data_IF_037164949642
#
_entry.id   IF_037164949642
#
_cell.length_a   1.000
_cell.length_b   1.000
_cell.length_c   1.000
_cell.angle_alpha   90.00
_cell.angle_beta   90.00
_cell.angle_gamma   90.00
#
_symmetry.space_group_name_H-M   'P 1'
#
loop_
_entity.id
_entity.type
_entity.pdbx_description
1 polymer ?
#
# COMPACT_ATOMS: atom_id res chain seq x y z
N UNK A 1 25.54 -38.16 13.74
CA UNK A 1 24.75 -36.86 14.40
C UNK A 1 23.48 -36.93 13.96
N UNK A 2 22.64 -37.61 14.59
CA UNK A 2 21.58 -36.86 13.60
C UNK A 2 21.04 -35.69 14.39
N UNK A 3 20.66 -34.53 13.68
CA UNK A 3 19.94 -33.43 13.67
C UNK A 3 18.33 -33.83 13.63
N UNK A 4 18.10 -34.09 14.77
CA UNK A 4 16.59 -33.71 14.36
C UNK A 4 16.02 -32.27 15.13
N UNK A 5 15.65 -31.15 13.74
CA UNK A 5 14.98 -30.34 14.29
C UNK A 5 13.63 -30.42 14.53
N UNK A 6 13.07 -30.15 15.80
CA UNK A 6 12.01 -30.02 15.99
C UNK A 6 11.09 -29.24 15.00
N UNK A 7 10.39 -29.97 13.92
CA UNK A 7 9.37 -29.07 13.33
C UNK A 7 8.11 -29.40 14.31
N UNK A 8 7.78 -27.83 15.27
CA UNK A 8 6.44 -27.52 15.82
C UNK A 8 5.50 -27.62 14.61
N UNK A 9 4.48 -28.20 14.48
CA UNK A 9 3.63 -28.59 13.31
C UNK A 9 2.84 -27.23 13.62
N UNK A 10 2.53 -26.54 12.67
CA UNK A 10 1.34 -25.22 12.95
C UNK A 10 0.10 -25.67 13.02
N UNK A 11 -0.72 -24.78 13.62
CA UNK A 11 -1.82 -25.20 14.08
C UNK A 11 -3.12 -24.96 12.75
N UNK A 12 -3.60 -26.19 12.95
CA UNK A 12 -4.65 -25.79 11.87
C UNK A 12 -4.27 -26.18 10.22
N UNK A 13 -4.19 -27.02 9.45
CA UNK A 13 -4.30 -26.77 7.86
C UNK A 13 -5.05 -25.96 8.00
N UNK A 14 -4.86 -24.94 7.12
CA UNK A 14 -5.57 -24.42 6.33
C UNK A 14 -5.78 -24.76 4.43
N UNK A 15 -7.51 -25.32 4.47
CA UNK A 15 -7.35 -25.21 3.12
C UNK A 15 -6.84 -24.40 1.52
N UNK A 16 -6.50 -25.36 0.82
CA UNK A 16 -6.04 -24.69 -0.67
C UNK A 16 -7.21 -23.53 -0.68
N UNK A 17 -8.20 -23.85 -0.74
CA UNK A 17 -9.38 -23.24 -0.83
C UNK A 17 -9.43 -22.07 0.07
N UNK A 18 -9.54 -22.43 1.14
CA UNK A 18 -9.29 -20.92 2.35
C UNK A 18 -8.66 -20.31 1.97
N UNK A 19 -6.95 -20.64 1.21
CA UNK A 19 -6.13 -20.02 0.96
C UNK A 19 -6.71 -18.71 -0.24
N UNK A 20 -7.12 -20.03 -1.42
CA UNK A 20 -7.44 -18.13 -2.02
C UNK A 20 -9.11 -17.32 -1.48
N UNK A 21 -9.68 -18.19 -0.98
CA UNK A 21 -10.83 -17.03 -0.14
C UNK A 21 -10.16 -15.98 0.66
N UNK A 22 -9.09 -16.25 0.89
CA UNK A 22 -8.38 -15.01 1.92
C UNK A 22 -7.94 -14.15 0.87
N UNK A 23 -6.46 -14.92 0.11
CA UNK A 23 -6.63 -13.98 -1.24
C UNK A 23 -7.58 -12.42 -1.87
N UNK A 24 -8.77 -13.51 -1.82
CA UNK A 24 -9.68 -12.10 -2.16
C UNK A 24 -9.92 -11.53 -1.52
N UNK A 25 -10.50 -11.57 -0.18
CA UNK A 25 -10.80 -11.01 0.74
C UNK A 25 -9.83 -9.29 1.23
N UNK A 26 -8.54 -10.30 1.16
CA UNK A 26 -7.29 -9.33 1.29
C UNK A 26 -7.26 -8.38 0.19
N UNK A 27 -7.30 -8.74 -1.10
CA UNK A 27 -7.48 -7.59 -2.23
C UNK A 27 -8.88 -6.85 -2.22
N UNK A 28 -9.85 -7.27 -2.13
CA UNK A 28 -11.40 -6.43 -1.67
C UNK A 28 -10.91 -5.34 -0.51
N UNK A 29 -10.53 -5.38 0.79
CA UNK A 29 -10.08 -4.65 1.75
C UNK A 29 -9.36 -3.72 1.07
N UNK A 30 -8.39 -3.75 0.69
CA UNK A 30 -7.08 -3.18 -0.22
C UNK A 30 -7.49 -2.55 -1.05
N UNK A 31 -8.76 -2.70 -1.99
CA UNK A 31 -9.15 -1.94 -2.37
C UNK A 31 -10.28 -0.58 -2.66
N UNK A 32 -11.08 -1.25 -1.21
CA UNK A 32 -11.99 -0.15 -0.28
C UNK A 32 -10.99 1.16 0.09
N UNK A 33 -9.92 0.11 0.78
CA UNK A 33 -8.78 1.22 1.29
C UNK A 33 -8.11 2.12 -0.01
N UNK A 34 -8.33 1.78 -0.98
CA UNK A 34 -7.69 2.82 -1.72
C UNK A 34 -9.01 3.42 -2.60
N UNK A 35 -10.07 3.40 -2.05
CA UNK A 35 -10.91 4.08 -3.17
C UNK A 35 -11.60 5.06 -1.84
N UNK A 36 -11.40 4.90 -0.63
CA UNK A 36 -11.57 6.00 0.61
C UNK A 36 -10.56 7.06 0.16
N UNK A 37 -9.01 6.57 -0.10
CA UNK A 37 -8.16 7.46 -0.42
C UNK A 37 -8.33 8.41 -1.48
N UNK A 38 -8.76 7.86 -2.91
CA UNK A 38 -9.13 8.69 -3.57
C UNK A 38 -10.44 9.35 -3.65
N UNK A 39 -11.42 9.53 -2.79
CA UNK A 39 -12.60 10.23 -2.77
C UNK A 39 -12.03 11.02 -1.29
N UNK A 40 -11.27 10.81 -0.10
CA UNK A 40 -10.94 11.87 0.40
C UNK A 40 -10.05 12.87 -0.15
N UNK A 41 -8.93 12.32 -0.81
CA UNK A 41 -8.05 13.22 -2.05
C UNK A 41 -9.22 14.45 -2.85
N UNK A 42 -9.73 13.91 -3.54
CA UNK A 42 -11.22 15.15 -4.11
C UNK A 42 -11.51 15.80 -3.11
N UNK A 43 -11.89 15.63 -2.10
CA UNK A 43 -12.48 16.90 -0.70
C UNK A 43 -11.29 17.45 -0.65
N UNK A 44 -9.82 17.60 -0.66
CA UNK A 44 -8.68 18.75 -0.05
C UNK A 44 -8.42 19.15 -1.27
N UNK A 45 -9.23 18.82 -2.39
CA UNK A 45 -8.77 20.05 -3.72
C UNK A 45 -9.54 21.28 -3.46
N UNK A 46 -10.67 21.18 -2.84
CA UNK A 46 -11.25 22.54 -2.61
C UNK A 46 -10.67 23.35 -2.18
N UNK A 47 -9.54 22.94 -0.79
CA UNK A 47 -9.01 23.63 0.08
C UNK A 47 -7.68 24.25 -0.82
N UNK A 48 -6.83 23.81 -1.84
CA UNK A 48 -5.96 24.48 -2.49
C UNK A 48 -6.19 25.04 -3.49
N UNK A 49 -7.72 25.86 -3.83
CA UNK A 49 -8.04 26.45 -4.41
C UNK A 49 -7.95 27.95 -3.93
N UNK A 50 -7.82 28.20 -2.07
CA UNK A 50 -7.66 28.99 -1.10
C UNK A 50 -5.62 29.59 -1.23
N UNK A 51 -5.42 28.56 -1.69
CA UNK A 51 -3.52 29.19 -1.57
C UNK A 51 -3.43 29.90 -2.49
N UNK A 52 -1.95 30.17 -2.22
CA UNK A 52 -1.08 31.18 -3.16
C UNK A 52 -0.82 30.39 -4.73
N UNK A 53 -0.57 30.97 -5.55
CA UNK A 53 -0.23 30.12 -6.83
C UNK A 53 1.15 29.41 -6.70
N UNK A 54 2.25 29.49 -6.05
CA UNK A 54 3.30 28.64 -5.88
C UNK A 54 3.26 27.80 -5.04
N UNK A 55 2.10 27.96 -3.65
CA UNK A 55 1.85 27.07 -2.78
C UNK A 55 1.17 25.91 -3.78
N UNK A 56 0.05 25.80 -4.14
CA UNK A 56 -0.87 25.27 -4.80
C UNK A 56 -0.46 24.57 -5.82
N UNK A 57 0.52 25.16 -6.43
CA UNK A 57 1.85 24.07 -7.27
C UNK A 57 2.66 23.20 -6.98
N UNK A 58 2.94 23.56 -5.62
CA UNK A 58 3.51 22.11 -4.76
C UNK A 58 2.66 21.10 -4.28
N UNK A 59 1.59 21.66 -3.85
CA UNK A 59 0.76 20.71 -3.57
C UNK A 59 -0.15 20.45 -4.88
N UNK A 60 -0.46 20.73 -5.89
CA UNK A 60 -0.98 19.75 -6.56
C UNK A 60 0.56 18.46 -7.14
N UNK A 61 1.90 18.98 -6.98
CA UNK A 61 2.60 18.27 -7.59
C UNK A 61 2.83 17.10 -6.80
N UNK A 62 2.68 17.52 -5.55
CA UNK A 62 2.78 16.00 -4.27
C UNK A 62 1.58 15.17 -4.32
N UNK A 63 0.42 15.79 -4.96
CA UNK A 63 -0.72 15.19 -4.93
C UNK A 63 -1.06 14.19 -6.16
N UNK A 64 -0.35 14.74 -7.62
CA UNK A 64 0.02 13.83 -8.23
C UNK A 64 0.92 12.77 -7.86
N UNK A 65 2.04 12.94 -7.45
CA UNK A 65 3.14 11.90 -7.40
C UNK A 65 2.41 10.74 -6.09
N UNK A 66 1.49 11.47 -5.28
CA UNK A 66 0.79 10.47 -4.70
C UNK A 66 -0.62 9.23 -5.45
N UNK A 67 -1.16 9.84 -5.98
CA UNK A 67 -1.93 9.62 -6.61
C UNK A 67 -1.10 8.29 -7.77
N UNK A 68 -0.17 8.70 -8.44
CA UNK A 68 0.54 8.04 -9.60
C UNK A 68 1.04 6.56 -8.55
N UNK A 69 1.39 6.87 -7.34
CA UNK A 69 1.60 5.59 -6.58
C UNK A 69 0.84 4.81 -5.93
N UNK A 70 -0.34 5.91 -5.93
CA UNK A 70 -1.47 4.96 -5.44
C UNK A 70 -2.10 3.68 -6.52
N UNK A 71 -2.01 4.29 -7.80
CA UNK A 71 -2.30 3.64 -8.94
C UNK A 71 -1.10 2.30 -9.58
N UNK A 72 0.06 2.83 -9.20
CA UNK A 72 1.10 2.04 -9.05
C UNK A 72 0.88 0.69 -8.56
N UNK A 73 0.44 1.08 -6.74
CA UNK A 73 0.07 -0.02 -5.50
C UNK A 73 -0.84 -1.20 -6.47
N UNK A 74 -2.24 0.00 -6.92
CA UNK A 74 -3.26 -0.85 -7.60
C UNK A 74 -2.79 -2.27 -8.63
N UNK A 75 -2.45 -1.43 -9.68
CA UNK A 75 -1.87 -2.54 -10.69
C UNK A 75 -1.28 -3.67 -10.14
N UNK A 76 -0.09 -3.37 -9.48
CA UNK A 76 0.19 -4.53 -8.61
C UNK A 76 -0.27 -5.41 -8.02
N UNK A 77 -1.20 -5.33 -7.32
CA UNK A 77 -2.14 -6.15 -7.31
C UNK A 77 -3.27 -6.48 -7.75
N UNK A 78 -3.88 -6.23 -9.05
CA UNK A 78 -4.12 -7.06 -10.19
C UNK A 78 -3.21 -7.57 -10.86
N UNK A 79 -2.01 -7.71 -10.65
CA UNK A 79 -1.40 -8.29 -11.84
C UNK A 79 -1.25 -9.76 -10.46
N UNK A 80 -0.93 -9.21 -8.81
CA UNK A 80 -1.18 -10.50 -8.24
C UNK A 80 -2.33 -11.29 -8.33
N UNK A 81 -3.74 -10.71 -8.34
CA UNK A 81 -4.64 -11.50 -8.34
C UNK A 81 -4.71 -12.61 -9.66
N UNK A 82 -4.30 -11.76 -10.81
CA UNK A 82 -4.32 -12.46 -12.65
C UNK A 82 -3.44 -13.87 -12.14
N UNK A 83 -2.37 -13.71 -11.69
CA UNK A 83 -1.22 -14.97 -11.26
C UNK A 83 -1.83 -15.87 -10.46
N UNK A 84 -2.17 -15.28 -9.49
CA UNK A 84 -3.48 -15.89 -8.10
C UNK A 84 -4.39 -17.17 -9.33
N UNK A 85 -5.17 -16.36 -9.76
CA UNK A 85 -6.64 -17.00 -11.07
C UNK A 85 -5.53 -18.00 -11.90
N UNK A 86 -4.65 -17.52 -12.81
CA UNK A 86 -4.02 -18.86 -13.21
C UNK A 86 -3.15 -19.91 -12.83
N UNK A 87 -2.56 -19.20 -11.49
CA UNK A 87 -2.20 -20.97 -10.60
C UNK A 87 -3.64 -21.69 -9.86
N UNK A 88 -4.62 -20.86 -10.00
CA UNK A 88 -5.66 -21.57 -9.52
C UNK A 88 -6.09 -22.69 -10.52
N UNK A 89 -5.95 -22.09 -11.91
CA UNK A 89 -6.67 -22.81 -13.13
C UNK A 89 -5.57 -23.95 -13.19
N UNK A 90 -4.32 -23.89 -13.00
CA UNK A 90 -3.47 -25.25 -13.17
C UNK A 90 -3.88 -26.01 -11.48
N UNK A 91 -4.26 -25.98 -10.68
CA UNK A 91 -5.14 -26.65 -9.59
C UNK A 91 -6.04 -26.97 -10.24
N UNK A 92 -6.97 -26.88 -10.79
CA UNK A 92 -8.22 -27.49 -10.65
C UNK A 92 -7.80 -28.33 -12.15
N UNK A 93 -7.24 -28.31 -13.05
CA UNK A 93 -6.53 -29.03 -14.20
C UNK A 93 -6.08 -30.09 -13.40
N UNK A 94 -5.09 -29.83 -13.04
CA UNK A 94 -4.10 -31.06 -12.36
C UNK A 94 -5.28 -32.05 -11.21
N UNK A 95 -6.23 -31.14 -10.67
CA UNK A 95 -7.05 -32.90 -9.78
C UNK A 95 -8.03 -33.08 -10.81
N UNK A 96 -8.57 -32.49 -11.77
CA UNK A 96 -9.34 -33.42 -12.56
C UNK A 96 -8.89 -34.70 -13.33
N UNK A 97 -7.32 -34.51 -13.86
CA UNK A 97 -6.74 -35.38 -13.97
C UNK A 97 -6.33 -36.62 -13.60
N UNK A 98 -6.07 -36.53 -11.64
CA UNK A 98 -5.60 -37.37 -11.32
C UNK A 98 -7.69 -38.71 -11.19
N UNK A 99 -8.43 -37.87 -10.77
CA UNK A 99 -9.76 -38.76 -10.97
C UNK A 99 -10.08 -39.09 -9.22
N UNK A 100 -9.85 -38.51 -8.50
CA UNK A 100 -10.07 -38.90 -7.22
C UNK A 100 -11.24 -38.44 -6.86
N UNK A 101 -12.49 -39.20 -6.56
CA UNK A 101 -13.71 -39.41 -6.33
C UNK A 101 -14.09 -38.71 -4.85
N UNK A 102 -12.80 -38.90 -4.02
CA UNK A 102 -12.63 -37.68 -2.57
C UNK A 102 -12.65 -36.89 -2.49
N UNK A 103 -12.24 -36.07 -3.59
CA UNK A 103 -11.49 -34.59 -3.64
C UNK A 103 -12.90 -33.84 -4.62
N UNK A 104 -13.74 -34.43 -4.92
CA UNK A 104 -15.03 -34.02 -6.11
C UNK A 104 -15.51 -32.65 -5.41
N UNK A 105 -15.71 -32.80 -3.98
CA UNK A 105 -16.03 -31.77 -3.29
C UNK A 105 -15.30 -30.18 -3.61
N UNK A 106 -13.45 -30.48 -3.03
CA UNK A 106 -12.72 -29.65 -2.97
C UNK A 106 -12.66 -29.03 -4.49
N UNK A 107 -12.54 -29.95 -5.50
CA UNK A 107 -12.80 -29.46 -6.55
C UNK A 107 -13.96 -28.60 -7.37
N UNK A 108 -14.79 -28.45 -6.91
CA UNK A 108 -15.76 -28.05 -6.87
C UNK A 108 -16.08 -26.58 -6.28
N UNK A 109 -15.33 -26.58 -5.25
CA UNK A 109 -14.67 -25.48 -4.47
C UNK A 109 -14.07 -24.40 -4.92
N UNK A 110 -12.90 -25.00 -5.66
CA UNK A 110 -11.69 -24.26 -6.44
C UNK A 110 -12.32 -23.91 -7.62
N UNK A 111 -13.33 -24.80 -8.50
CA UNK A 111 -14.17 -23.83 -9.45
C UNK A 111 -14.80 -22.64 -9.28
N UNK A 112 -15.80 -22.81 -8.08
CA UNK A 112 -16.33 -21.60 -7.67
C UNK A 112 -15.36 -20.72 -7.28
N UNK A 113 -14.34 -21.10 -6.73
CA UNK A 113 -13.49 -19.42 -6.81
C UNK A 113 -12.82 -19.14 -7.24
N UNK A 114 -12.48 -20.01 -8.89
CA UNK A 114 -12.17 -19.97 -9.62
C UNK A 114 -12.71 -18.86 -10.62
N UNK A 115 -14.53 -18.93 -10.44
CA UNK A 115 -15.58 -18.03 -10.99
C UNK A 115 -15.22 -16.45 -10.00
N UNK A 116 -15.09 -16.61 -8.97
CA UNK A 116 -15.59 -15.23 -8.80
C UNK A 116 -13.30 -14.64 -8.60
N UNK A 117 -12.62 -15.26 -8.86
CA UNK A 117 -11.61 -14.61 -9.78
C UNK A 117 -11.90 -14.00 -10.78
N UNK A 118 -12.41 -14.81 -11.77
CA UNK A 118 -12.88 -14.04 -13.01
C UNK A 118 -13.42 -12.94 -13.10
N UNK A 119 -14.83 -12.89 -12.57
CA UNK A 119 -15.43 -11.64 -12.00
C UNK A 119 -14.37 -10.29 -11.68
N UNK A 120 -13.72 -10.75 -10.92
CA UNK A 120 -13.03 -9.96 -10.42
C UNK A 120 -12.02 -9.18 -11.54
N UNK A 121 -11.20 -10.25 -12.28
CA UNK A 121 -10.15 -9.80 -12.96
C UNK A 121 -10.58 -9.68 -14.25
N UNK A 122 -11.81 -9.92 -14.87
CA UNK A 122 -12.03 -9.26 -16.19
C UNK A 122 -12.96 -7.73 -15.87
N UNK A 123 -13.04 -7.12 -14.89
CA UNK A 123 -13.31 -5.70 -14.71
C UNK A 123 -11.60 -4.33 -14.06
N UNK A 124 -10.20 -5.55 -14.90
CA UNK A 124 -8.80 -4.87 -14.51
C UNK A 124 -9.18 -3.81 -15.44
N UNK A 125 -8.64 -2.59 -15.26
CA UNK A 125 -8.25 -1.89 -16.04
C UNK A 125 -6.20 -2.09 -16.56
N UNK A 126 -5.64 -3.61 -16.68
CA UNK A 126 -4.62 -3.15 -16.94
C UNK A 126 -4.03 -3.61 -18.08
N UNK A 127 -3.17 -3.30 -18.98
CA UNK A 127 -3.36 -3.53 -20.73
C UNK A 127 -1.90 -4.44 -20.29
N UNK A 128 -1.95 -5.19 -21.62
CA UNK A 128 -0.60 -6.27 -21.68
C UNK A 128 0.34 -5.89 -21.67
N UNK A 129 0.60 -4.46 -21.79
CA UNK A 129 1.96 -3.55 -21.89
C UNK A 129 2.16 -3.64 -20.49
N UNK A 130 0.89 -3.00 -19.45
CA UNK A 130 1.54 -2.37 -18.35
C UNK A 130 1.92 -4.10 -17.64
N UNK A 131 1.32 -5.18 -18.12
CA UNK A 131 1.92 -6.24 -17.61
C UNK A 131 3.34 -6.42 -17.83
N UNK A 132 3.59 -6.43 -18.94
CA UNK A 132 4.89 -6.69 -19.32
C UNK A 132 5.95 -6.08 -18.31
N UNK A 133 5.68 -4.49 -18.59
CA UNK A 133 6.24 -4.38 -17.64
C UNK A 133 6.59 -4.00 -15.89
N UNK A 134 5.55 -4.73 -15.26
CA UNK A 134 5.43 -5.07 -14.03
C UNK A 134 6.65 -6.45 -13.89
N UNK A 135 6.63 -7.32 -14.88
CA UNK A 135 6.70 -8.57 -15.18
C UNK A 135 8.47 -8.28 -15.50
N UNK A 136 8.59 -7.57 -16.08
CA UNK A 136 10.17 -6.67 -16.32
C UNK A 136 10.90 -6.45 -14.84
N UNK A 137 9.81 -5.59 -14.31
CA UNK A 137 10.42 -4.98 -13.54
C UNK A 137 10.28 -5.82 -12.05
N UNK A 138 9.57 -7.25 -11.57
CA UNK A 138 9.55 -8.18 -10.88
C UNK A 138 11.05 -9.25 -11.02
N UNK A 139 11.36 -9.39 -12.52
CA UNK A 139 12.49 -10.02 -12.78
C UNK A 139 13.94 -9.43 -12.59
N UNK A 140 13.90 -7.81 -12.50
CA UNK A 140 14.89 -6.86 -12.37
C UNK A 140 15.48 -6.80 -11.08
N UNK A 141 14.22 -6.72 -10.04
CA UNK A 141 14.61 -6.58 -8.36
C UNK A 141 14.92 -7.93 -7.98
N UNK A 142 14.04 -9.38 -8.54
CA UNK A 142 14.75 -10.28 -7.91
C UNK A 142 16.12 -10.93 -7.99
N UNK A 143 16.55 -10.46 -9.45
CA UNK A 143 17.50 -10.66 -9.69
C UNK A 143 18.85 -9.67 -8.53
N UNK A 144 18.19 -8.67 -8.52
CA UNK A 144 19.26 -7.44 -7.65
C UNK A 144 19.11 -7.83 -6.28
N UNK A 145 18.80 -8.59 -6.34
CA UNK A 145 18.28 -9.03 -4.80
C UNK A 145 19.19 -10.58 -4.16
N UNK A 146 19.02 -11.17 -5.19
CA UNK A 146 20.04 -12.37 -5.00
C UNK A 146 20.98 -11.94 -5.16
N UNK A 147 21.62 -11.44 -6.52
CA UNK A 147 22.99 -11.03 -6.42
C UNK A 147 23.39 -10.07 -4.91
N UNK A 148 22.73 -9.25 -4.57
CA UNK A 148 23.01 -8.98 -3.38
C UNK A 148 23.15 -9.37 -1.83
N UNK A 149 22.16 -10.60 -1.53
CA UNK A 149 22.47 -11.39 -0.89
C UNK A 149 23.21 -12.45 -0.93
N UNK A 150 23.93 -12.62 -2.41
CA UNK A 150 25.25 -13.31 -2.83
C UNK A 150 26.35 -12.86 -2.65
N UNK A 151 26.72 -11.65 -2.74
CA UNK A 151 27.87 -10.85 -2.73
C UNK A 151 27.79 -10.47 -0.64
N UNK A 152 26.86 -10.36 -0.06
CA UNK A 152 27.30 -10.51 1.19
C UNK A 152 27.92 -11.39 2.12
N UNK A 153 27.39 -13.19 1.04
CA UNK A 153 27.92 -14.17 1.38
C UNK A 153 28.91 -14.54 1.79
N UNK A 154 30.30 -14.69 2.63
CA UNK A 154 30.98 -15.14 2.88
C UNK A 154 31.90 -16.64 2.37
N UNK A 155 30.63 -17.43 2.08
CA UNK A 155 30.50 -19.01 1.49
C UNK A 155 29.62 -18.95 0.23
N UNK A 156 30.36 -18.91 -0.84
CA UNK A 156 28.95 -19.52 -1.77
C UNK A 156 29.18 -21.28 -2.23
N UNK A 157 28.05 -21.45 -1.74
CA UNK A 157 27.53 -23.08 -2.07
C UNK A 157 27.66 -23.13 -3.65
N UNK A 158 28.01 -24.13 -4.13
CA UNK A 158 27.96 -24.12 -5.93
C UNK A 158 26.82 -25.06 -5.92
N UNK A 159 25.93 -24.93 -5.83
CA UNK A 159 24.54 -25.35 -6.19
C UNK A 159 23.76 -25.35 -7.19
N UNK A 160 24.97 -26.19 -8.42
CA UNK A 160 24.18 -26.92 -9.89
C UNK A 160 23.01 -27.09 -9.20
N UNK A 161 22.26 -28.15 -8.40
CA UNK A 161 21.20 -28.78 -8.65
C UNK A 161 20.04 -27.52 -7.41
N UNK A 162 19.96 -26.78 -7.02
CA UNK A 162 19.62 -25.91 -5.93
C UNK A 162 19.17 -24.12 -6.77
N UNK A 163 18.83 -23.76 -7.98
CA UNK A 163 19.04 -22.85 -8.90
C UNK A 163 18.10 -21.73 -7.82
N UNK A 164 16.72 -22.18 -6.83
CA UNK A 164 16.13 -21.21 -6.57
C UNK A 164 16.87 -20.85 -4.78
N UNK A 165 17.61 -21.65 -4.89
CA UNK A 165 17.79 -21.35 -3.21
C UNK A 165 18.65 -19.81 -2.37
N UNK A 166 19.39 -19.30 -3.55
CA UNK A 166 19.79 -18.03 -2.79
C UNK A 166 18.73 -16.92 -3.36
N UNK A 167 17.65 -17.41 -4.31
CA UNK A 167 16.54 -16.21 -4.26
C UNK A 167 15.61 -16.27 -3.32
N UNK A 168 14.98 -17.49 -3.18
CA UNK A 168 14.57 -18.19 -1.84
C UNK A 168 15.20 -16.93 -0.11
N UNK A 169 16.41 -17.30 -0.05
CA UNK A 169 17.15 -16.81 0.81
C UNK A 169 17.02 -15.24 1.06
N UNK A 170 16.90 -14.34 -0.24
CA UNK A 170 17.44 -12.99 -0.65
C UNK A 170 15.41 -12.87 -0.20
N UNK A 171 14.96 -13.56 -0.76
CA UNK A 171 13.53 -12.61 -0.70
C UNK A 171 13.08 -13.09 0.81
N UNK A 172 13.50 -13.89 1.67
CA UNK A 172 12.97 -13.94 2.87
C UNK A 172 13.78 -12.78 4.03
N UNK A 173 14.83 -12.91 3.61
CA UNK A 173 15.25 -11.29 4.34
C UNK A 173 14.60 -9.99 3.85
N UNK A 174 14.58 -10.22 2.61
CA UNK A 174 13.89 -8.79 2.45
C UNK A 174 12.57 -9.02 2.98
N UNK A 175 11.91 -9.95 2.83
CA UNK A 175 10.33 -9.91 3.73
C UNK A 175 10.22 -9.29 5.29
N UNK A 176 11.34 -9.92 5.95
CA UNK A 176 11.33 -9.31 7.31
C UNK A 176 12.10 -7.77 7.41
N UNK A 177 12.47 -7.54 6.53
CA UNK A 177 13.19 -5.89 6.49
C UNK A 177 11.83 -5.26 6.34
N UNK A 178 10.68 -5.94 4.99
CA UNK A 178 10.30 -4.71 3.98
C UNK A 178 9.11 -4.67 5.18
N UNK A 179 8.70 -5.71 5.84
CA UNK A 179 7.43 -5.86 6.95
C UNK A 179 7.84 -5.34 8.51
N UNK A 180 8.80 -4.89 8.93
CA UNK A 180 9.57 -4.19 10.04
C UNK A 180 9.17 -2.83 10.16
N UNK A 181 9.74 -2.25 8.51
CA UNK A 181 9.74 -1.04 7.59
C UNK A 181 8.23 -0.52 8.18
N UNK A 182 7.60 -1.42 7.48
CA UNK A 182 6.17 -1.13 7.46
C UNK A 182 5.26 -1.56 8.66
N UNK A 183 5.81 -1.89 9.67
CA UNK A 183 4.97 -1.64 10.90
C UNK A 183 5.65 -1.13 11.47
N UNK A 184 6.94 -0.45 11.51
CA UNK A 184 7.15 0.77 12.00
C UNK A 184 6.66 2.26 11.54
N UNK A 185 6.41 2.16 9.89
CA UNK A 185 5.90 3.32 9.43
C UNK A 185 4.00 3.22 9.84
N UNK A 186 3.24 2.05 10.15
CA UNK A 186 2.02 2.32 10.78
C UNK A 186 2.39 2.46 12.08
N UNK A 187 2.77 2.27 13.09
CA UNK A 187 3.16 3.10 13.84
C UNK A 187 3.14 4.29 14.13
N UNK A 188 4.34 5.06 13.34
CA UNK A 188 4.06 6.50 13.15
C UNK A 188 2.98 7.09 12.68
N UNK A 189 2.29 6.49 11.71
CA UNK A 189 1.06 7.26 11.35
C UNK A 189 -0.03 6.86 12.58
N UNK A 190 -0.41 5.94 12.86
CA UNK A 190 -0.97 6.12 14.13
C UNK A 190 -0.51 7.10 15.20
N UNK A 191 0.36 7.31 15.40
CA UNK A 191 0.63 8.29 16.49
C UNK A 191 0.17 9.94 15.99
N UNK A 192 0.66 9.79 14.53
CA UNK A 192 -0.20 11.34 14.24
C UNK A 192 -1.29 11.34 13.83
N UNK A 193 -1.91 10.27 13.52
CA UNK A 193 -4.25 10.61 13.61
C UNK A 193 -4.42 10.74 15.15
N UNK A 194 -3.64 10.83 16.27
CA UNK A 194 -3.90 11.38 17.54
C UNK A 194 -3.99 12.71 17.76
N UNK A 195 -3.12 13.49 17.06
CA UNK A 195 -3.18 14.95 16.68
C UNK A 195 -3.87 15.51 15.90
N UNK A 196 -5.45 14.74 15.06
CA UNK A 196 -6.42 14.85 14.66
C UNK A 196 -6.91 16.70 15.29
N UNK A 197 -7.10 16.81 16.54
CA UNK A 197 -7.66 17.92 17.64
C UNK A 197 -6.61 19.03 17.13
N UNK A 198 -5.65 19.22 16.40
CA UNK A 198 -5.13 20.56 16.29
C UNK A 198 -5.42 20.99 14.81
N UNK A 199 -5.65 19.93 13.87
CA UNK A 199 -6.34 20.51 12.32
C UNK A 199 -7.82 21.32 12.72
N UNK A 200 -8.51 20.51 13.43
CA UNK A 200 -9.89 20.87 13.61
C UNK A 200 -9.68 22.24 14.63
N UNK A 201 -8.87 22.19 15.32
CA UNK A 201 -8.79 23.96 15.97
C UNK A 201 -8.17 24.95 15.22
N UNK A 202 -6.91 24.99 14.04
CA UNK A 202 -7.14 25.59 13.29
C UNK A 202 -7.88 26.02 12.06
N UNK A 203 -9.09 25.00 11.69
CA UNK A 203 -9.81 25.35 10.49
C UNK A 203 -11.18 26.15 11.48
N UNK A 204 -10.90 26.01 12.72
CA UNK A 204 -12.32 26.91 13.20
C UNK A 204 -11.60 28.20 13.46
N UNK A 205 -10.01 28.26 13.74
CA UNK A 205 -9.25 29.53 13.80
C UNK A 205 -9.29 30.27 13.05
N UNK A 206 -8.90 29.49 11.67
CA UNK A 206 -9.47 30.44 10.39
C UNK A 206 -10.80 30.95 10.06
N UNK A 207 -11.59 30.24 10.25
CA UNK A 207 -13.24 30.90 10.17
C UNK A 207 -13.33 31.91 10.95
N UNK A 208 -12.90 31.92 12.04
CA UNK A 208 -12.85 33.01 13.02
C UNK A 208 -12.50 34.38 12.61
N UNK A 209 -11.04 34.38 12.02
CA UNK A 209 -10.48 34.95 11.17
C UNK A 209 -11.11 35.71 10.03
N UNK A 210 -11.75 35.53 9.29
CA UNK A 210 -12.11 35.42 7.81
C UNK A 210 -13.61 36.26 8.31
N UNK A 211 -14.27 35.53 9.70
CA UNK A 211 -15.42 36.28 10.02
C UNK A 211 -14.91 37.59 10.56
N UNK A 212 -14.16 37.73 11.10
CA UNK A 212 -13.31 39.08 11.52
C UNK A 212 -13.08 40.24 10.44
N UNK A 213 -12.28 39.67 9.47
CA UNK A 213 -12.37 40.57 8.83
C UNK A 213 -13.30 40.70 8.03
N UNK A 214 -14.33 40.24 7.62
CA UNK A 214 -15.54 40.22 7.02
C UNK A 214 -16.11 41.88 7.95
N UNK A 215 -16.60 41.76 9.22
CA UNK A 215 -16.85 42.53 10.21
C UNK A 215 -16.24 43.63 10.16
N UNK A 216 -14.87 43.83 9.85
CA UNK A 216 -14.17 45.13 9.54
C UNK A 216 -14.39 45.84 8.13
N UNK A 217 -14.86 44.80 7.24
CA UNK A 217 -14.97 45.47 6.24
C UNK A 217 -16.49 45.97 5.96
N UNK A 218 -17.34 45.42 6.80
CA UNK A 218 -19.15 46.26 6.69
C UNK A 218 -18.48 47.69 7.65
N UNK A 219 -17.35 47.44 8.86
CA UNK A 219 -17.57 48.56 9.60
C UNK A 219 -16.76 49.65 8.76
N UNK A 220 -15.95 49.22 7.76
CA UNK A 220 -15.06 50.50 6.97
C UNK A 220 -16.59 51.16 6.21
N UNK A 221 -16.90 50.04 5.53
CA UNK A 221 -17.97 50.54 4.52
C UNK A 221 -18.89 51.61 5.07
N UNK A 222 -19.54 51.51 5.96
CA UNK A 222 -20.57 52.19 6.98
C UNK A 222 -19.57 53.50 7.34
N UNK A 223 -18.65 53.35 7.64
CA UNK A 223 -17.90 54.82 8.41
C UNK A 223 -17.29 55.84 7.63
N UNK A 224 -17.28 55.51 6.01
CA UNK A 224 -16.50 56.09 5.33
C UNK A 224 -17.27 57.60 5.24
N UNK A 225 -18.31 57.87 5.20
CA UNK A 225 -19.28 59.15 5.66
C UNK A 225 -18.75 60.08 7.10
N UNK A 226 -17.77 59.92 7.70
CA UNK A 226 -17.69 60.34 8.76
C UNK A 226 -16.42 60.95 9.57
N UNK A 227 -15.32 59.81 9.69
CA UNK A 227 -14.27 60.39 10.01
C UNK A 227 -12.56 59.58 10.00
N UNK A 228 -11.86 60.29 9.85
CA UNK A 228 -10.50 59.39 8.95
C UNK A 228 -9.60 58.65 9.74
N UNK A 229 -9.81 58.96 11.26
CA UNK A 229 -8.49 58.79 12.11
C UNK A 229 -9.25 56.86 12.05
N UNK A 230 -10.15 57.02 12.37
CA UNK A 230 -10.72 55.46 12.75
C UNK A 230 -10.89 54.51 11.10
N UNK A 231 -10.54 55.12 10.40
CA UNK A 231 -10.70 54.42 8.95
C UNK A 231 -8.77 53.78 8.75
N UNK A 232 -7.88 54.64 9.31
CA UNK A 232 -6.86 54.17 9.18
C UNK A 232 -6.48 52.83 10.69
N UNK A 233 -7.19 53.06 11.62
CA UNK A 233 -7.35 51.98 12.41
C UNK A 233 -8.01 50.23 12.35
N UNK A 234 -8.81 50.85 11.30
CA UNK A 234 -9.46 49.54 10.65
C UNK A 234 -8.68 49.11 9.86
N UNK A 235 -8.13 49.65 8.97
CA UNK A 235 -6.73 49.62 7.82
C UNK A 235 -6.18 48.87 8.72
N UNK A 236 -5.51 48.83 10.00
CA UNK A 236 -3.88 48.45 10.62
C UNK A 236 -4.61 46.98 11.09
N UNK A 237 -5.65 47.14 11.65
CA UNK A 237 -6.16 45.41 12.53
C UNK A 237 -6.58 44.59 11.50
N UNK A 238 -6.89 45.21 10.21
CA UNK A 238 -7.47 43.83 8.65
C UNK A 238 -5.80 43.50 8.63
N UNK A 239 -4.93 44.48 8.29
CA UNK A 239 -3.58 44.06 7.93
C UNK A 239 -3.31 43.31 8.89
N UNK A 240 -3.05 43.69 10.43
CA UNK A 240 -2.68 42.33 11.30
C UNK A 240 -3.39 40.84 11.04
N UNK A 241 -4.88 41.05 10.73
CA UNK A 241 -5.84 39.87 10.77
C UNK A 241 -5.60 39.04 9.67
N UNK A 242 -5.15 39.69 8.38
CA UNK A 242 -4.43 39.06 7.33
C UNK A 242 -3.41 38.89 7.35
N UNK A 243 -2.65 38.81 8.14
CA UNK A 243 -1.07 37.87 8.64
C UNK A 243 -1.10 36.69 9.71
N UNK A 244 -1.74 37.01 10.46
CA UNK A 244 -2.48 35.64 11.12
C UNK A 244 -3.55 34.65 10.30
N UNK A 245 -4.35 35.25 9.56
CA UNK A 245 -4.59 34.14 8.45
C UNK A 245 -3.71 33.27 7.71
N UNK A 246 -2.70 34.55 6.98
CA UNK A 246 -1.91 33.75 6.34
C UNK A 246 -0.54 32.99 7.10
N UNK A 247 -0.12 33.39 8.45
CA UNK A 247 0.40 32.43 8.99
C UNK A 247 -0.42 31.42 9.30
N UNK A 248 -1.74 31.24 9.42
CA UNK A 248 -2.41 29.45 9.89
C UNK A 248 -2.66 28.92 8.54
N UNK A 249 -2.77 29.55 7.58
CA UNK A 249 -2.80 28.83 6.26
C UNK A 249 -1.44 28.13 5.97
N UNK A 250 -0.35 28.80 6.44
CA UNK A 250 1.02 28.03 6.09
C UNK A 250 1.15 27.16 7.01
N UNK A 251 0.66 26.91 8.59
CA UNK A 251 0.90 25.93 9.03
C UNK A 251 -0.36 24.78 8.99
N UNK A 252 -1.36 25.25 8.40
CA UNK A 252 -2.35 24.07 7.72
C UNK A 252 -1.68 23.43 6.87
N UNK A 253 -1.11 23.93 5.70
CA UNK A 253 -0.23 23.25 4.42
C UNK A 253 0.95 22.40 4.85
N UNK A 254 2.02 22.99 5.42
CA UNK A 254 2.88 22.36 5.85
C UNK A 254 2.46 21.05 6.36
N UNK A 255 1.53 20.79 7.63
CA UNK A 255 0.93 19.51 7.98
C UNK A 255 0.05 18.41 6.99
N UNK A 256 -0.38 19.54 6.03
CA UNK A 256 -1.18 18.63 4.62
C UNK A 256 0.39 17.73 3.83
N UNK A 257 1.66 18.46 3.77
CA UNK A 257 2.21 18.06 3.06
C UNK A 257 3.06 17.18 3.77
N UNK A 258 3.31 17.13 4.76
CA UNK A 258 3.57 16.29 6.19
C UNK A 258 2.98 14.87 5.79
N UNK A 259 1.61 15.32 6.05
CA UNK A 259 0.69 13.78 5.59
C UNK A 259 0.63 13.00 4.82
N UNK A 260 0.94 14.07 3.56
CA UNK A 260 0.96 13.21 2.06
C UNK A 260 2.16 12.71 1.71
N UNK A 261 3.57 13.35 2.62
CA UNK A 261 4.74 12.75 2.52
C UNK A 261 4.83 11.28 3.04
N UNK A 262 4.05 11.42 4.31
CA UNK A 262 4.06 10.27 5.51
C UNK A 262 3.28 8.73 4.91
N UNK A 263 1.94 9.47 3.94
CA UNK A 263 1.47 8.75 3.19
C UNK A 263 1.94 7.72 2.07
N UNK A 264 3.11 8.64 1.43
CA UNK A 264 3.58 8.15 0.07
C UNK A 264 4.77 7.16 0.47
N UNK A 265 5.04 7.93 1.76
CA UNK A 265 6.34 6.56 2.55
C UNK A 265 5.83 5.38 2.79
N UNK A 266 4.42 5.36 2.93
CA UNK A 266 3.46 4.30 3.50
C UNK A 266 3.10 3.47 2.78
N UNK A 267 2.62 3.92 1.02
CA UNK A 267 2.38 3.54 -0.02
C UNK A 267 4.02 2.66 -0.43
N UNK A 268 4.73 3.35 -0.75
CA UNK A 268 6.01 2.84 -0.76
C UNK A 268 6.39 1.70 -0.78
N UNK A 269 6.01 1.33 0.51
CA UNK A 269 6.34 0.15 1.53
C UNK A 269 5.18 -0.77 1.11
N UNK A 270 4.10 -0.12 1.08
CA UNK A 270 3.41 -1.33 0.66
C UNK A 270 3.72 -1.93 -1.17
N UNK A 271 3.70 -1.07 -1.78
CA UNK A 271 4.41 -1.09 -3.47
C UNK A 271 5.96 -2.51 -2.94
N UNK A 272 7.05 -1.86 -2.19
CA UNK A 272 7.29 -3.04 -2.12
C UNK A 272 7.34 -4.42 -1.62
N UNK A 273 6.48 -4.51 -0.78
CA UNK A 273 5.57 -5.79 -0.57
C UNK A 273 4.99 -6.42 -1.41
N UNK A 274 4.07 -5.85 -2.25
CA UNK A 274 3.27 -6.04 -3.77
C UNK A 274 4.52 -7.07 -4.61
N UNK A 275 5.79 -6.18 -5.07
CA UNK A 275 6.40 -6.82 -6.06
C UNK A 275 6.94 -8.32 -5.09
N UNK A 276 7.60 -8.28 -3.79
CA UNK A 276 7.77 -9.01 -2.98
C UNK A 276 6.58 -10.26 -3.03
N UNK A 277 5.30 -10.32 -3.43
CA UNK A 277 4.80 -10.95 -3.34
C UNK A 277 4.39 -11.62 -5.05
N UNK A 278 4.40 -10.73 -5.61
CA UNK A 278 4.63 -10.85 -7.17
C UNK A 278 6.33 -11.84 -7.33
N UNK A 279 7.35 -11.40 -7.04
CA UNK A 279 8.24 -12.66 -7.00
C UNK A 279 8.06 -13.74 -6.38
N UNK A 280 7.59 -14.15 -5.20
CA UNK A 280 7.00 -14.76 -4.56
C UNK A 280 6.27 -15.82 -5.74
N UNK A 281 5.17 -15.68 -6.61
CA UNK A 281 4.30 -16.08 -7.16
C UNK A 281 5.49 -16.62 -8.31
N UNK A 282 5.59 -15.66 -8.99
CA UNK A 282 6.65 -15.97 -10.19
C UNK A 282 7.84 -17.56 -10.30
N UNK A 283 8.71 -16.99 -9.05
CA UNK A 283 9.64 -17.64 -8.94
C UNK A 283 9.55 -19.28 -8.30
N UNK A 284 8.21 -19.22 -7.57
CA UNK A 284 7.45 -20.22 -6.27
C UNK A 284 5.86 -20.04 -6.32
N UNK A 285 5.59 -20.77 -7.67
CA UNK A 285 4.42 -20.74 -8.15
C UNK A 285 3.88 -22.07 -7.00
N UNK A 286 2.40 -21.97 -6.76
CA UNK A 286 2.25 -23.37 -5.74
C UNK A 286 1.93 -24.66 -6.37
N UNK A 287 2.59 -24.99 -7.14
CA UNK A 287 2.65 -26.30 -8.13
C UNK A 287 2.52 -27.51 -6.29
N UNK A 288 1.93 -28.78 -6.86
CA UNK A 288 1.74 -29.79 -6.65
C UNK A 288 3.19 -30.60 -6.45
N UNK A 289 3.57 -31.66 -5.50
CA UNK A 289 4.59 -32.34 -4.97
C UNK A 289 5.30 -33.14 -6.40
N UNK A 290 5.78 -32.27 -6.64
CA UNK A 290 6.36 -33.55 -8.19
C UNK A 290 8.13 -33.64 -7.96
N UNK A 291 9.14 -32.78 -7.72
CA UNK A 291 10.22 -32.56 -7.19
C UNK A 291 10.69 -32.34 -5.83
N UNK A 292 12.28 -32.25 -6.14
CA UNK A 292 13.05 -31.88 -4.78
C UNK A 292 12.82 -30.14 -4.67
N UNK A 293 12.72 -29.32 -5.29
CA UNK A 293 12.33 -27.65 -5.44
C UNK A 293 11.01 -27.78 -4.82
N UNK A 294 10.01 -28.60 -5.03
CA UNK A 294 9.00 -28.54 -4.50
C UNK A 294 8.82 -29.42 -3.00
N UNK A 295 9.88 -29.47 -2.58
CA UNK A 295 10.20 -29.70 -1.34
C UNK A 295 10.62 -28.44 -0.84
N UNK A 296 12.01 -27.79 -1.01
CA UNK A 296 11.90 -26.38 -0.46
C UNK A 296 11.05 -25.20 -0.55
N UNK A 297 10.11 -25.93 -1.37
CA UNK A 297 8.75 -24.89 -1.45
C UNK A 297 7.90 -25.15 -0.87
N UNK A 298 7.78 -26.13 -0.14
CA UNK A 298 6.40 -26.68 0.95
C UNK A 298 7.45 -25.96 2.36
N UNK A 299 8.72 -26.29 2.45
CA UNK A 299 9.69 -25.39 3.76
C UNK A 299 9.18 -23.64 3.81
N UNK A 300 9.27 -23.05 2.00
CA UNK A 300 9.13 -21.85 1.97
C UNK A 300 7.63 -21.40 2.35
N UNK A 301 6.43 -22.30 2.17
CA UNK A 301 5.38 -21.81 2.50
C UNK A 301 4.74 -22.19 4.13
N UNK A 302 5.71 -22.96 4.56
CA UNK A 302 6.01 -23.38 5.96
C UNK A 302 6.31 -21.92 6.65
N UNK A 303 7.38 -22.04 6.36
CA UNK A 303 7.89 -20.59 7.18
C UNK A 303 7.42 -19.25 6.76
N UNK A 304 6.60 -19.00 6.00
CA UNK A 304 5.96 -17.78 5.48
C UNK A 304 4.93 -17.78 5.70
N UNK A 305 3.99 -18.78 6.17
CA UNK A 305 2.78 -18.47 6.75
C UNK A 305 3.26 -18.19 8.14
N UNK A 306 3.94 -19.18 8.88
CA UNK A 306 4.80 -18.52 9.89
C UNK A 306 5.51 -17.23 10.51
N UNK A 307 6.13 -16.58 9.27
CA UNK A 307 5.92 -14.97 9.94
C UNK A 307 4.76 -14.28 9.51
N UNK A 308 3.73 -14.81 9.15
CA UNK A 308 2.87 -14.14 8.87
C UNK A 308 2.17 -14.10 10.46
N UNK A 309 2.27 -14.95 11.27
CA UNK A 309 1.19 -15.15 12.39
C UNK A 309 2.12 -14.80 13.54
N UNK A 310 3.54 -14.50 13.63
CA UNK A 310 4.64 -13.44 14.48
C UNK A 310 4.18 -12.38 15.24
N UNK A 311 3.16 -11.97 14.25
CA UNK A 311 2.94 -10.28 14.89
C UNK A 311 1.47 -10.11 15.41
N UNK A 312 0.81 -11.65 15.83
CA UNK A 312 -0.45 -11.46 16.67
C UNK A 312 -0.11 -11.68 18.07
N UNK A 313 0.73 -10.48 18.57
CA UNK A 313 0.44 -10.17 20.30
C UNK A 313 1.38 -8.47 20.19
#
# INVERSE_FOLDING_TARGET
MKCEYFLKQPEAEISIVDSYRRYLRKYEKSMECYQIFFDFHNECNEFSNKLSINLRNSYNEIAMNLDNSVKKLMKLKQREMIIRRENLKLLIESAEDRGDEEREIEVNELIEMNSKFNEITESFDLSVQEIDEIDEEVQKKMNELEENYTRERLVKIDLKEFQKFYKYQSLLKEYEIANDELNSCKMRKRKSFNEVDNWTKMENDLTKIEEAIRVLDEKKALNEEKESSKEEEYTEQKAHLEKFRSFLQMEMIEELFENKKETMDLIEKYQRISFLNLMQLEYFPQCQRDNIDDFVFNDFIADFKLMKFRNRF
#
